data_IF_345206953052
#
_entry.id   IF_345206953052
#
_cell.length_a   1.000
_cell.length_b   1.000
_cell.length_c   1.000
_cell.angle_alpha   90.00
_cell.angle_beta   90.00
_cell.angle_gamma   90.00
#
_symmetry.space_group_name_H-M   'P 1'
#
loop_
_entity.id
_entity.type
_entity.pdbx_description
1 polymer ?
#
# COMPACT_ATOMS: atom_id res chain seq x y z
N UNK A 1 -22.84 6.97 -21.53
CA UNK A 1 -21.13 6.50 -22.32
C UNK A 1 -20.19 7.09 -21.43
N UNK A 2 -19.65 6.78 -20.71
CA UNK A 2 -19.16 7.37 -19.34
C UNK A 2 -17.46 7.45 -20.08
N UNK A 3 -16.96 8.83 -19.46
CA UNK A 3 -15.83 9.61 -19.82
C UNK A 3 -14.86 8.78 -19.52
N UNK A 4 -13.74 7.81 -20.55
CA UNK A 4 -13.17 7.10 -20.89
C UNK A 4 -11.51 6.99 -19.41
N UNK A 5 -11.84 6.45 -19.13
CA UNK A 5 -10.50 6.48 -18.19
C UNK A 5 -9.27 6.42 -18.69
N UNK A 6 -8.23 6.82 -18.47
CA UNK A 6 -7.09 6.85 -18.94
C UNK A 6 -6.26 6.03 -19.01
N UNK A 7 -6.76 4.45 -18.07
CA UNK A 7 -6.55 3.34 -18.38
C UNK A 7 -6.96 2.51 -19.78
N UNK A 8 -8.23 2.90 -19.60
CA UNK A 8 -8.96 2.83 -21.50
C UNK A 8 -8.13 3.48 -22.32
N UNK A 9 -8.13 4.23 -22.46
CA UNK A 9 -7.40 5.32 -23.17
C UNK A 9 -6.06 4.42 -23.61
N UNK A 10 -5.31 4.17 -22.66
CA UNK A 10 -4.20 3.52 -23.04
C UNK A 10 -4.18 2.34 -23.73
N UNK A 11 -4.84 1.34 -23.09
CA UNK A 11 -5.11 -0.01 -23.64
C UNK A 11 -5.57 -0.15 -24.78
N UNK A 12 -6.58 0.95 -25.27
CA UNK A 12 -6.73 0.67 -27.07
C UNK A 12 -6.14 2.26 -27.90
N UNK A 13 -4.66 2.39 -27.84
CA UNK A 13 -3.87 2.74 -28.17
C UNK A 13 -3.72 4.63 -28.24
N UNK A 14 -4.89 5.09 -27.69
CA UNK A 14 -4.66 6.69 -27.57
C UNK A 14 -4.16 8.03 -26.26
N UNK A 15 -2.94 6.55 -25.92
CA UNK A 15 -2.60 7.39 -24.74
C UNK A 15 -1.56 8.84 -25.20
N UNK A 16 -1.54 8.92 -26.55
CA UNK A 16 -1.04 10.70 -26.28
C UNK A 16 -2.03 11.46 -27.03
N UNK A 17 -3.29 11.12 -26.53
CA UNK A 17 -4.56 12.00 -26.67
C UNK A 17 -4.41 13.37 -25.58
N UNK A 18 -3.79 12.74 -24.52
CA UNK A 18 -3.64 13.81 -23.20
C UNK A 18 -2.28 15.12 -24.08
N UNK A 19 -1.50 14.37 -24.78
CA UNK A 19 -0.30 15.15 -25.04
C UNK A 19 -0.85 16.28 -26.18
N UNK A 20 -1.53 15.62 -27.13
CA UNK A 20 -2.01 16.55 -28.41
C UNK A 20 -3.33 17.22 -27.96
N UNK A 21 -4.28 17.27 -26.84
CA UNK A 21 -5.45 17.82 -26.40
C UNK A 21 -4.41 19.24 -25.51
N UNK A 22 -3.51 19.00 -24.72
CA UNK A 22 -2.88 19.83 -23.96
C UNK A 22 -2.15 20.58 -25.44
N UNK A 23 -1.46 20.48 -25.73
CA UNK A 23 -0.27 20.89 -26.83
C UNK A 23 -0.71 21.90 -27.70
N UNK A 24 -2.17 21.53 -28.15
CA UNK A 24 -2.39 22.18 -29.48
C UNK A 24 -3.94 22.38 -29.81
N UNK A 25 -4.25 22.42 -27.86
CA UNK A 25 -6.27 22.65 -27.56
C UNK A 25 -6.39 23.61 -26.88
N UNK A 26 -5.28 23.33 -25.79
CA UNK A 26 -5.77 23.76 -24.59
C UNK A 26 -6.60 22.91 -23.87
N UNK A 27 -6.57 21.81 -23.36
CA UNK A 27 -7.83 21.18 -23.25
C UNK A 27 -7.51 19.70 -22.38
N UNK A 28 -7.61 19.21 -21.02
CA UNK A 28 -7.31 18.10 -20.50
C UNK A 28 -8.37 17.17 -21.63
N UNK A 29 -7.84 16.15 -21.01
CA UNK A 29 -8.90 14.66 -21.78
C UNK A 29 -10.44 15.09 -20.81
N UNK A 30 -10.12 15.27 -20.00
CA UNK A 30 -11.81 15.02 -18.71
C UNK A 30 -12.33 16.62 -19.55
N UNK A 31 -12.09 17.35 -19.39
CA UNK A 31 -13.08 18.47 -21.05
C UNK A 31 -13.44 18.47 -21.84
N UNK A 32 -12.21 17.80 -22.87
CA UNK A 32 -12.57 17.17 -24.33
C UNK A 32 -13.54 16.18 -24.11
N UNK A 33 -13.81 14.96 -23.41
CA UNK A 33 -14.89 14.17 -23.55
C UNK A 33 -15.88 14.81 -22.82
N UNK A 34 -16.19 15.49 -21.76
CA UNK A 34 -17.06 16.17 -20.86
C UNK A 34 -17.42 17.56 -22.00
N UNK A 35 -16.63 18.20 -22.49
CA UNK A 35 -17.22 19.57 -22.72
C UNK A 35 -17.19 19.78 -24.79
N UNK A 36 -16.75 18.62 -25.53
CA UNK A 36 -16.49 18.54 -26.68
C UNK A 36 -16.96 16.93 -27.06
N UNK A 37 -16.97 16.04 -26.66
CA UNK A 37 -17.69 14.84 -26.96
C UNK A 37 -19.09 14.56 -26.30
N UNK A 38 -19.09 15.43 -25.09
CA UNK A 38 -20.59 15.51 -24.65
C UNK A 38 -21.14 14.01 -23.61
N UNK A 39 -20.09 13.38 -22.84
CA UNK A 39 -19.86 12.19 -21.97
C UNK A 39 -20.39 12.52 -20.88
N UNK A 40 -21.26 11.94 -20.01
CA UNK A 40 -21.80 11.94 -18.75
C UNK A 40 -20.56 11.50 -17.85
N UNK A 41 -20.60 12.86 -16.67
CA UNK A 41 -19.32 12.37 -15.76
C UNK A 41 -19.85 12.00 -15.15
N UNK A 42 -20.32 10.18 -14.68
CA UNK A 42 -20.30 9.74 -13.45
C UNK A 42 -19.24 9.93 -12.70
N UNK A 43 -19.69 10.45 -11.26
CA UNK A 43 -18.87 10.56 -10.54
C UNK A 43 -17.89 9.43 -9.98
N UNK A 44 -17.26 9.20 -10.79
CA UNK A 44 -15.89 8.17 -10.06
C UNK A 44 -15.98 8.24 -8.49
N UNK A 45 -16.09 7.56 -7.66
CA UNK A 45 -16.05 7.34 -6.42
C UNK A 45 -14.39 7.16 -6.21
N UNK A 46 -13.65 8.12 -6.66
CA UNK A 46 -12.43 8.20 -6.78
C UNK A 46 -11.92 9.29 -5.69
N UNK A 47 -10.67 8.57 -5.03
CA UNK A 47 -10.14 9.00 -3.45
C UNK A 47 -9.85 10.71 -3.78
N UNK A 48 -10.62 11.42 -2.62
CA UNK A 48 -10.39 12.74 -2.57
C UNK A 48 -8.82 12.88 -2.27
N UNK A 49 -8.00 13.80 -3.46
CA UNK A 49 -6.24 13.72 -3.08
C UNK A 49 -6.61 15.35 -1.87
N UNK A 50 -7.80 16.19 -2.42
CA UNK A 50 -7.68 17.78 -1.08
C UNK A 50 -6.80 18.55 -1.75
N UNK A 51 -6.09 18.57 -3.47
CA UNK A 51 -5.28 19.45 -4.02
C UNK A 51 -6.57 19.40 -5.05
N UNK A 52 -6.12 20.82 -5.69
CA UNK A 52 -6.80 21.57 -7.11
C UNK A 52 -6.07 21.46 -8.27
N UNK A 53 -4.65 20.91 -8.33
CA UNK A 53 -4.12 21.12 -9.48
C UNK A 53 -4.46 19.52 -10.65
N UNK A 54 -5.22 19.61 -11.25
CA UNK A 54 -5.47 18.43 -11.75
C UNK A 54 -4.75 17.97 -12.28
N UNK A 55 -3.14 18.51 -12.99
CA UNK A 55 -2.40 17.88 -13.24
C UNK A 55 -1.36 16.92 -12.37
N UNK A 56 -1.14 17.33 -11.58
CA UNK A 56 -0.64 16.67 -10.21
C UNK A 56 -1.47 15.55 -9.77
N UNK A 57 -2.93 15.36 -9.84
CA UNK A 57 -3.60 14.47 -9.01
C UNK A 57 -3.73 13.31 -10.45
N UNK A 58 -3.98 13.73 -11.66
CA UNK A 58 -3.79 12.70 -13.11
C UNK A 58 -2.33 12.06 -12.60
N UNK A 59 -1.36 12.82 -12.70
CA UNK A 59 -0.02 11.74 -12.21
C UNK A 59 0.02 11.42 -11.27
N UNK A 60 -0.38 11.40 -10.10
CA UNK A 60 -0.37 10.56 -9.06
C UNK A 60 -1.44 9.15 -9.35
N UNK A 61 -2.77 9.56 -9.82
CA UNK A 61 -3.67 8.24 -10.27
C UNK A 61 -2.74 7.29 -11.49
N UNK A 62 -1.99 8.04 -12.62
CA UNK A 62 -1.63 7.60 -13.29
C UNK A 62 -0.66 6.43 -12.82
N UNK A 63 0.44 6.96 -12.02
CA UNK A 63 1.59 6.35 -11.40
C UNK A 63 0.98 4.95 -10.31
N UNK A 64 0.08 5.51 -9.34
CA UNK A 64 -1.01 4.17 -9.35
C UNK A 64 -1.49 3.14 -9.87
N UNK A 65 -2.18 3.73 -10.63
CA UNK A 65 -2.34 2.38 -11.73
C UNK A 65 -1.30 1.47 -12.41
N UNK A 66 0.01 2.34 -12.60
CA UNK A 66 0.85 1.49 -13.18
C UNK A 66 1.84 1.18 -12.22
N UNK A 67 1.90 0.84 -11.10
CA UNK A 67 2.19 0.02 -9.80
C UNK A 67 1.50 -1.06 -10.36
N UNK A 68 -0.06 -0.63 -10.29
CA UNK A 68 -1.32 -2.05 -9.80
C UNK A 68 -0.88 -3.24 -11.15
N UNK A 69 -1.13 -2.46 -11.99
CA UNK A 69 -1.50 -3.01 -13.63
C UNK A 69 0.15 -3.34 -14.00
N UNK A 70 1.22 -2.86 -14.13
CA UNK A 70 2.64 -3.39 -14.74
C UNK A 70 3.44 -3.74 -13.69
N UNK A 71 3.40 -3.53 -12.61
CA UNK A 71 4.23 -3.40 -11.68
C UNK A 71 3.68 -4.69 -10.92
N UNK A 72 2.51 -5.51 -11.21
CA UNK A 72 1.93 -6.49 -10.53
C UNK A 72 1.70 -6.48 -8.60
N UNK A 73 1.39 -4.56 -8.51
CA UNK A 73 1.58 -4.68 -6.77
C UNK A 73 0.08 -4.97 -6.52
N UNK A 74 -0.11 -5.92 -5.20
CA UNK A 74 -1.44 -6.31 -4.28
C UNK A 74 -1.89 -4.78 -4.48
N UNK A 75 -3.15 -4.94 -4.16
CA UNK A 75 -4.24 -3.31 -3.83
C UNK A 75 -3.92 -2.81 -2.79
N UNK A 76 -2.85 -3.68 -1.72
CA UNK A 76 -2.73 -3.44 -0.29
C UNK A 76 -1.53 -2.52 -0.18
N UNK A 77 -1.15 -2.43 -1.22
CA UNK A 77 0.26 -2.15 -1.70
C UNK A 77 0.20 -0.37 -2.28
N UNK A 78 -0.51 -0.65 -3.32
CA UNK A 78 -1.21 0.61 -4.14
C UNK A 78 -2.10 1.69 -2.99
N UNK A 79 -2.87 1.26 -2.01
CA UNK A 79 -3.43 1.91 -0.96
C UNK A 79 -2.03 2.81 -0.21
N UNK A 80 -0.92 1.50 0.54
CA UNK A 80 -0.18 2.47 1.09
C UNK A 80 0.56 3.49 0.09
N UNK A 81 0.81 3.43 -0.84
CA UNK A 81 1.25 4.56 -1.77
C UNK A 81 0.38 5.53 -1.71
N UNK A 82 -0.65 5.40 -2.06
CA UNK A 82 -1.84 6.51 -2.15
C UNK A 82 -1.74 7.02 -0.81
N UNK A 83 -2.21 6.21 0.58
CA UNK A 83 -1.95 7.54 1.52
C UNK A 83 -0.97 8.18 1.69
N UNK A 84 0.40 7.57 1.83
CA UNK A 84 1.66 8.07 1.65
C UNK A 84 2.16 9.29 0.67
N UNK A 85 1.51 9.21 -0.27
CA UNK A 85 0.96 10.56 -1.21
C UNK A 85 0.51 11.64 -1.32
N UNK A 86 -0.61 11.11 -0.75
CA UNK A 86 -1.85 12.02 -0.16
C UNK A 86 -1.05 12.86 1.07
N UNK A 87 -0.77 12.50 2.03
CA UNK A 87 0.22 12.93 2.67
C UNK A 87 1.30 14.02 2.40
N UNK A 88 2.26 13.32 1.79
CA UNK A 88 3.46 14.21 1.19
C UNK A 88 2.51 15.49 0.24
N UNK A 89 1.45 15.80 -0.54
CA UNK A 89 1.07 16.24 -1.42
C UNK A 89 0.02 17.51 -0.58
N UNK A 90 -0.36 17.08 0.37
CA UNK A 90 -0.88 17.90 1.38
C UNK A 90 -0.07 18.68 2.04
N UNK A 91 0.95 18.05 2.78
CA UNK A 91 2.04 18.56 3.47
C UNK A 91 3.14 19.87 2.46
N UNK A 92 3.04 19.43 1.32
CA UNK A 92 3.44 20.20 -0.08
C UNK A 92 2.75 21.67 -0.13
N UNK A 93 1.55 21.77 -0.66
CA UNK A 93 0.77 22.04 0.05
C UNK A 93 0.15 22.99 0.99
N UNK A 94 0.78 22.77 2.02
CA UNK A 94 0.91 23.82 3.29
C UNK A 94 1.75 24.38 3.26
N UNK A 95 2.35 23.69 3.05
CA UNK A 95 4.16 24.78 2.84
C UNK A 95 4.12 25.72 2.03
N UNK A 96 3.52 25.33 0.94
CA UNK A 96 4.57 26.17 -0.25
C UNK A 96 3.45 26.96 -1.12
N UNK A 97 2.02 26.83 -0.34
CA UNK A 97 0.37 27.36 -0.73
C UNK A 97 0.19 26.89 -2.22
N UNK A 98 0.81 26.00 -2.42
CA UNK A 98 0.48 25.22 -4.75
C UNK A 98 0.61 23.43 -4.09
N UNK A 99 -0.23 22.95 -4.97
CA UNK A 99 0.00 21.71 -5.48
C UNK A 99 0.20 21.76 -6.74
N UNK A 100 0.36 22.22 -7.66
CA UNK A 100 1.51 22.21 -8.81
C UNK A 100 2.52 21.75 -8.59
N UNK A 101 3.00 20.33 -8.19
CA UNK A 101 3.96 19.43 -7.75
C UNK A 101 4.95 19.60 -9.97
N UNK A 102 4.30 19.83 -10.44
CA UNK A 102 4.79 19.05 -11.83
C UNK A 102 5.18 20.30 -12.22
N UNK A 103 4.84 21.36 -12.85
CA UNK A 103 5.44 22.98 -13.22
C UNK A 103 6.82 23.32 -12.23
N UNK A 104 7.52 23.11 -11.62
CA UNK A 104 8.73 23.44 -11.14
C UNK A 104 9.77 22.27 -12.26
N UNK A 105 9.33 20.77 -12.32
CA UNK A 105 10.01 19.87 -12.93
C UNK A 105 9.96 20.14 -14.35
N UNK A 106 9.66 21.17 -15.04
CA UNK A 106 9.90 21.52 -16.35
C UNK A 106 10.97 21.68 -16.77
N UNK A 107 10.79 22.77 -15.54
CA UNK A 107 12.26 23.89 -15.63
C UNK A 107 14.04 23.65 -14.81
N UNK A 108 14.89 23.37 -15.53
CA UNK A 108 16.09 22.89 -14.64
C UNK A 108 16.36 24.36 -14.16
N UNK A 109 16.27 25.79 -14.40
CA UNK A 109 16.84 26.76 -13.33
C UNK A 109 15.70 27.10 -11.98
N UNK A 110 14.73 26.15 -11.92
CA UNK A 110 13.74 26.23 -11.08
C UNK A 110 14.49 24.89 -9.88
N UNK A 111 14.99 24.15 -10.62
CA UNK A 111 15.72 22.90 -9.73
C UNK A 111 16.09 22.61 -8.54
N UNK A 112 16.90 23.95 -8.09
CA UNK A 112 17.80 24.17 -6.94
C UNK A 112 16.12 24.39 -6.20
N UNK A 113 15.55 25.36 -6.31
CA UNK A 113 14.68 25.52 -5.42
C UNK A 113 13.74 24.65 -5.17
N UNK A 114 13.11 24.22 -5.74
CA UNK A 114 12.17 22.91 -6.22
C UNK A 114 12.70 21.66 -4.95
N UNK A 115 13.74 21.41 -4.98
CA UNK A 115 14.71 20.56 -4.14
C UNK A 115 14.52 20.92 -2.88
N UNK A 116 15.09 22.57 -2.44
CA UNK A 116 14.58 22.68 -1.12
C UNK A 116 13.25 22.58 -0.69
N UNK A 117 12.30 23.02 -1.13
CA UNK A 117 10.59 22.70 -1.63
C UNK A 117 10.44 21.38 -1.18
N UNK A 118 11.05 20.42 -1.21
CA UNK A 118 11.09 19.26 -1.06
C UNK A 118 11.79 18.40 -0.16
N UNK A 119 12.72 19.18 0.55
CA UNK A 119 13.66 19.17 1.85
C UNK A 119 12.48 19.67 2.90
N UNK A 120 12.06 20.92 2.29
CA UNK A 120 11.32 21.15 3.38
C UNK A 120 10.32 20.49 4.08
N UNK A 121 9.80 19.67 3.84
CA UNK A 121 8.26 18.55 3.21
C UNK A 121 9.22 17.65 4.30
N UNK A 122 10.13 17.17 3.61
CA UNK A 122 10.65 16.01 4.67
C UNK A 122 11.36 16.92 6.07
N UNK A 123 11.31 18.07 6.02
CA UNK A 123 11.52 17.84 8.03
C UNK A 123 10.33 18.35 8.51
N UNK A 124 9.43 18.56 7.99
CA UNK A 124 8.15 18.50 8.44
C UNK A 124 8.05 17.00 8.48
N UNK A 125 8.38 15.77 8.24
CA UNK A 125 8.05 14.69 8.03
C UNK A 125 8.93 14.09 9.49
N UNK A 126 10.65 14.64 9.30
CA UNK A 126 11.54 14.43 10.33
C UNK A 126 10.88 14.81 12.01
N UNK A 127 9.58 15.91 11.88
CA UNK A 127 9.63 16.56 13.07
C UNK A 127 7.90 15.66 13.47
N UNK A 128 7.16 15.48 12.14
CA UNK A 128 5.98 14.66 12.99
C UNK A 128 6.40 12.78 12.98
N UNK A 129 7.01 12.29 12.05
CA UNK A 129 6.88 10.87 12.49
C UNK A 129 7.61 10.47 12.91
N UNK A 130 7.30 9.52 14.21
CA UNK A 130 8.04 8.92 15.54
C UNK A 130 9.21 7.82 14.88
N UNK A 131 9.31 7.37 13.93
CA UNK A 131 10.36 6.22 13.47
C UNK A 131 11.02 6.74 12.18
N UNK A 132 12.33 6.19 12.10
CA UNK A 132 13.30 7.06 10.90
C UNK A 132 12.51 5.88 10.01
N UNK A 133 12.32 4.48 10.26
CA UNK A 133 11.65 3.99 9.11
C UNK A 133 10.53 4.36 8.31
N UNK A 134 9.24 4.67 9.02
CA UNK A 134 8.42 5.55 8.47
C UNK A 134 8.51 6.69 7.48
N UNK A 135 9.89 7.88 7.98
CA UNK A 135 10.26 8.65 7.29
C UNK A 135 10.64 7.76 6.15
N UNK A 136 11.60 7.23 5.90
CA UNK A 136 12.31 6.28 4.66
C UNK A 136 11.03 6.36 4.00
N UNK A 137 10.14 5.74 4.57
CA UNK A 137 9.52 4.95 3.85
C UNK A 137 8.30 5.99 3.15
N UNK A 138 8.16 7.26 3.43
CA UNK A 138 7.60 8.18 2.91
C UNK A 138 8.34 8.86 1.73
N UNK A 139 9.98 9.18 1.89
CA UNK A 139 10.72 9.30 1.16
C UNK A 139 10.55 8.36 0.13
N UNK A 140 10.64 7.34 0.12
CA UNK A 140 10.63 5.54 -0.67
C UNK A 140 9.30 5.95 -1.58
N UNK A 141 8.58 6.41 -1.13
CA UNK A 141 7.28 6.56 -2.03
C UNK A 141 7.24 7.89 -2.95
N UNK A 142 7.44 8.98 -2.40
CA UNK A 142 7.48 10.27 -3.50
C UNK A 142 8.95 10.08 -4.13
N UNK A 143 10.44 9.30 -3.82
CA UNK A 143 11.06 9.53 -4.85
C UNK A 143 10.57 8.73 -6.07
N UNK A 144 9.89 7.28 -5.61
CA UNK A 144 9.33 6.53 -6.69
C UNK A 144 8.48 7.32 -7.59
N UNK A 145 7.67 7.76 -6.78
CA UNK A 145 6.67 8.84 -7.82
C UNK A 145 7.24 10.01 -8.91
N UNK A 146 8.35 10.70 -7.89
CA UNK A 146 8.95 11.65 -8.98
C UNK A 146 9.85 10.89 -10.15
N UNK A 147 10.44 9.99 -9.88
CA UNK A 147 11.20 8.80 -10.73
C UNK A 147 10.28 8.32 -11.57
N UNK A 148 9.08 8.08 -11.74
CA UNK A 148 7.79 7.50 -12.83
C UNK A 148 7.56 8.85 -13.50
N UNK A 149 7.26 10.31 -12.72
CA UNK A 149 6.93 11.41 -13.60
C UNK A 149 8.49 12.01 -14.49
N UNK A 150 9.14 12.00 -14.17
CA UNK A 150 10.68 12.09 -15.14
C UNK A 150 10.52 10.90 -15.90
N UNK A 151 10.38 9.44 -15.68
CA UNK A 151 10.51 8.31 -16.88
C UNK A 151 9.63 8.89 -18.17
N UNK A 152 8.48 9.22 -17.92
CA UNK A 152 7.46 9.52 -18.27
C UNK A 152 7.68 11.05 -19.22
N UNK A 153 8.66 11.67 -19.35
CA UNK A 153 9.01 12.74 -19.47
C UNK A 153 7.72 14.37 -19.37
N UNK A 154 7.35 14.01 -18.26
CA UNK A 154 6.75 15.21 -17.56
C UNK A 154 7.75 15.70 -16.70
N UNK A 155 8.82 15.36 -16.48
CA UNK A 155 9.82 16.19 -15.62
C UNK A 155 11.61 15.83 -16.29
N UNK A 156 12.43 16.77 -16.27
CA UNK A 156 13.33 16.91 -16.62
C UNK A 156 14.44 16.30 -15.52
N UNK A 157 13.89 16.76 -14.13
CA UNK A 157 14.54 15.69 -13.28
C UNK A 157 13.67 15.18 -12.30
N UNK A 158 14.76 14.61 -10.68
CA UNK A 158 13.83 14.16 -9.87
C UNK A 158 14.25 14.81 -8.44
N UNK A 159 13.36 15.90 -8.11
CA UNK A 159 14.17 16.79 -7.15
C UNK A 159 14.33 16.35 -6.06
N UNK A 160 14.06 14.87 -5.57
CA UNK A 160 14.44 13.74 -4.37
C UNK A 160 15.47 12.82 -4.78
N UNK A 161 16.00 12.64 -5.86
CA UNK A 161 17.10 11.91 -6.43
C UNK A 161 18.48 11.94 -5.24
N UNK A 162 18.60 12.95 -4.56
CA UNK A 162 19.91 13.15 -3.24
C UNK A 162 19.25 12.84 -2.12
N UNK A 163 18.42 13.37 -1.99
CA UNK A 163 17.37 13.65 -0.68
C UNK A 163 17.60 13.01 0.71
N UNK A 164 17.88 11.52 0.31
CA UNK A 164 18.56 10.50 1.52
C UNK A 164 19.64 10.40 1.94
N UNK A 165 20.26 11.34 1.22
CA UNK A 165 22.15 11.75 1.73
C UNK A 165 21.59 12.83 2.95
N UNK A 166 20.78 13.65 2.98
CA UNK A 166 20.61 14.94 3.38
C UNK A 166 20.41 14.82 5.01
N UNK A 167 19.46 13.51 4.64
CA UNK A 167 18.93 13.16 6.17
C UNK A 167 19.82 11.88 6.89
N UNK A 168 19.96 11.94 7.99
CA UNK A 168 20.97 10.72 8.85
C UNK A 168 19.84 9.13 9.43
N UNK A 169 18.40 9.44 8.39
CA UNK A 169 17.47 8.29 8.94
C UNK A 169 18.00 7.02 8.87
N UNK A 170 18.16 6.51 9.62
CA UNK A 170 18.33 4.98 9.88
C UNK A 170 17.25 3.98 10.17
N UNK A 171 17.00 2.91 8.99
CA UNK A 171 15.76 1.80 9.32
C UNK A 171 16.60 0.90 10.19
N UNK A 172 17.24 1.16 11.51
CA UNK A 172 17.45 -0.06 12.25
C UNK A 172 16.02 -0.61 12.22
N UNK A 173 16.40 -1.82 11.72
CA UNK A 173 15.70 -3.03 12.48
C UNK A 173 15.36 -2.49 14.10
N UNK A 174 14.04 -2.63 14.02
CA UNK A 174 13.75 -2.57 15.59
C UNK A 174 14.19 -4.24 16.06
N UNK A 175 14.69 -4.38 17.10
CA UNK A 175 14.80 -5.79 17.56
C UNK A 175 13.57 -6.19 18.59
N UNK A 176 12.07 -6.24 17.94
CA UNK A 176 10.89 -6.69 18.32
C UNK A 176 11.21 -7.22 19.83
N UNK A 177 11.22 -6.95 20.83
CA UNK A 177 11.11 -7.51 21.79
C UNK A 177 10.40 -8.75 22.13
N UNK A 178 10.90 -9.65 21.83
CA UNK A 178 10.06 -10.81 21.70
C UNK A 178 9.75 -11.64 23.10
N UNK A 179 8.58 -12.04 23.09
CA UNK A 179 7.97 -12.46 24.25
C UNK A 179 8.91 -13.49 24.82
N UNK A 180 9.28 -13.68 26.16
CA UNK A 180 10.22 -14.63 26.65
C UNK A 180 9.12 -15.48 26.78
N UNK A 181 9.64 -16.68 26.79
CA UNK A 181 8.90 -18.20 27.21
C UNK A 181 8.01 -18.22 28.49
N UNK A 182 8.41 -17.84 29.72
CA UNK A 182 7.69 -17.52 30.64
C UNK A 182 6.58 -16.35 30.39
N UNK A 183 6.33 -14.95 29.33
CA UNK A 183 5.62 -14.05 29.41
C UNK A 183 4.41 -15.15 28.67
N UNK A 184 5.07 -15.98 26.98
CA UNK A 184 3.93 -16.79 26.64
C UNK A 184 2.93 -17.51 27.23
N UNK A 185 3.97 -18.17 28.33
CA UNK A 185 3.38 -19.52 29.76
C UNK A 185 2.40 -18.91 30.27
N UNK A 186 2.46 -17.64 30.77
CA UNK A 186 2.05 -16.69 31.79
C UNK A 186 0.56 -16.05 30.84
N UNK A 187 0.42 -15.74 29.78
CA UNK A 187 -0.62 -15.60 28.29
C UNK A 187 -1.27 -16.50 28.22
N UNK A 188 -0.61 -17.78 28.19
CA UNK A 188 -1.49 -19.02 27.71
C UNK A 188 -2.17 -19.53 29.18
N UNK A 189 -1.78 -19.51 30.35
CA UNK A 189 -2.42 -19.81 31.32
C UNK A 189 -3.66 -19.04 31.93
N UNK A 190 -3.76 -17.92 31.23
CA UNK A 190 -4.97 -16.31 31.56
C UNK A 190 -5.98 -16.85 30.36
N UNK A 191 -5.91 -17.63 29.54
CA UNK A 191 -6.80 -18.20 28.95
C UNK A 191 -7.92 -19.12 28.92
N UNK A 192 -9.24 -19.02 28.82
CA UNK A 192 -10.53 -19.50 29.39
C UNK A 192 -11.51 -20.06 28.07
N UNK A 193 -10.69 -19.59 27.17
CA UNK A 193 -11.47 -20.78 25.28
C UNK A 193 -10.81 -21.28 24.59
N UNK A 194 -11.29 -22.41 23.93
CA UNK A 194 -10.59 -22.81 22.90
C UNK A 194 -9.77 -21.77 21.76
N UNK A 195 -11.01 -20.73 21.52
CA UNK A 195 -10.61 -19.87 20.80
C UNK A 195 -9.13 -19.06 21.26
N UNK A 196 -9.21 -18.50 22.22
CA UNK A 196 -8.22 -17.58 22.91
C UNK A 196 -7.05 -18.67 23.12
N UNK A 197 -7.17 -19.53 23.22
CA UNK A 197 -5.86 -20.48 23.20
C UNK A 197 -5.24 -21.08 22.10
N UNK A 198 -6.51 -21.25 21.07
CA UNK A 198 -6.10 -21.21 19.58
C UNK A 198 -4.71 -20.07 19.16
N UNK A 199 -5.28 -18.50 19.47
CA UNK A 199 -4.77 -17.91 19.28
C UNK A 199 -3.57 -17.75 19.72
N UNK A 200 -3.07 -18.30 20.99
CA UNK A 200 -2.11 -18.10 21.49
C UNK A 200 -0.86 -19.05 20.95
N UNK A 201 -1.88 -19.88 20.78
CA UNK A 201 -0.70 -20.83 19.83
C UNK A 201 -0.25 -20.99 18.54
N UNK A 202 -1.34 -20.33 17.57
CA UNK A 202 -0.79 -20.08 16.39
C UNK A 202 -0.01 -18.57 16.17
N UNK A 203 -0.49 -17.56 17.19
CA UNK A 203 0.57 -16.71 17.14
C UNK A 203 1.99 -16.99 17.60
N UNK A 204 1.92 -17.35 18.75
CA UNK A 204 3.09 -18.03 19.47
C UNK A 204 3.99 -19.38 19.06
N UNK A 205 3.31 -19.80 18.98
CA UNK A 205 3.96 -21.72 18.62
C UNK A 205 3.82 -22.06 16.90
N UNK A 206 3.18 -21.35 16.57
CA UNK A 206 3.45 -21.46 14.80
C UNK A 206 3.63 -20.42 14.37
N UNK A 207 3.93 -19.06 15.15
CA UNK A 207 4.78 -17.89 14.12
C UNK A 207 3.68 -17.62 13.07
N UNK A 208 2.66 -17.58 13.05
CA UNK A 208 1.81 -17.09 11.79
C UNK A 208 1.68 -15.65 12.56
N UNK A 209 1.29 -14.43 11.17
CA UNK A 209 1.15 -13.15 11.33
C UNK A 209 -0.68 -13.36 12.12
N UNK A 210 -0.56 -12.06 12.47
CA UNK A 210 -2.44 -11.90 12.78
C UNK A 210 -2.88 -11.66 11.97
N UNK A 211 -2.77 -11.89 10.27
CA UNK A 211 -3.54 -11.43 9.11
C UNK A 211 -3.85 -13.09 8.44
N UNK A 212 -2.66 -13.89 9.09
CA UNK A 212 -2.82 -15.46 8.79
C UNK A 212 -3.45 -15.90 9.17
N UNK A 213 -3.33 -15.77 10.83
CA UNK A 213 -4.44 -16.13 11.94
C UNK A 213 -5.82 -15.66 11.85
N UNK A 214 -6.26 -14.73 11.26
CA UNK A 214 -7.54 -13.70 11.03
C UNK A 214 -8.35 -14.71 9.83
N UNK A 215 -7.32 -15.09 9.13
CA UNK A 215 -7.88 -15.77 8.00
C UNK A 215 -7.85 -17.52 7.78
N UNK A 216 -7.25 -17.75 8.96
CA UNK A 216 -7.16 -19.38 9.41
C UNK A 216 -8.38 -19.93 8.92
N UNK A 217 -8.62 -21.03 7.68
CA UNK A 217 -9.81 -21.73 7.01
C UNK A 217 -9.50 -23.53 7.67
N UNK A 218 -10.61 -23.71 7.96
CA UNK A 218 -10.69 -25.42 7.88
C UNK A 218 -9.97 -26.22 6.72
N UNK A 219 -9.83 -25.74 5.81
CA UNK A 219 -9.40 -26.38 4.50
C UNK A 219 -7.56 -26.16 4.58
N UNK A 220 -7.26 -25.49 4.94
CA UNK A 220 -5.39 -25.35 5.51
C UNK A 220 -5.02 -26.28 6.32
N UNK A 221 -6.13 -27.38 7.25
CA UNK A 221 -5.59 -28.03 8.49
C UNK A 221 -5.12 -29.42 8.01
N UNK A 222 -3.99 -29.60 8.22
CA UNK A 222 -4.17 -31.38 7.65
C UNK A 222 -3.76 -32.26 9.04
N UNK A 223 -4.40 -32.47 9.62
CA UNK A 223 -4.09 -33.47 11.06
C UNK A 223 -4.08 -34.76 10.70
N UNK A 224 -4.63 -35.75 10.13
CA UNK A 224 -4.50 -36.80 9.92
C UNK A 224 -3.19 -37.30 9.36
N UNK A 225 -1.89 -36.52 8.91
CA UNK A 225 -0.43 -36.54 8.29
C UNK A 225 0.06 -36.92 9.66
N UNK A 226 1.03 -38.07 8.81
CA UNK A 226 2.17 -38.13 9.77
C UNK A 226 2.71 -37.65 10.18
N UNK A 227 2.75 -36.05 9.57
CA UNK A 227 3.05 -35.04 9.83
C UNK A 227 2.33 -33.27 9.99
N UNK A 228 1.35 -33.71 10.73
CA UNK A 228 0.38 -32.70 10.88
C UNK A 228 1.11 -31.19 10.99
N UNK A 229 0.07 -30.27 10.03
CA UNK A 229 0.77 -28.80 9.48
C UNK A 229 -0.70 -28.67 8.86
N UNK A 230 -0.11 -27.12 8.56
CA UNK A 230 -0.95 -26.10 8.28
C UNK A 230 -0.54 -25.80 6.54
N UNK A 231 -1.40 -25.77 5.48
CA UNK A 231 -1.17 -25.29 3.98
C UNK A 231 -1.73 -24.44 3.68
N UNK A 232 -0.94 -23.65 3.22
CA UNK A 232 -1.42 -22.11 2.38
C UNK A 232 -1.09 -22.25 1.22
N UNK A 233 -2.08 -22.23 0.39
CA UNK A 233 -2.10 -21.86 -1.26
C UNK A 233 -1.16 -20.76 -1.56
N UNK A 234 -0.77 -21.05 -2.67
CA UNK A 234 -0.03 -19.97 -3.92
C UNK A 234 -1.08 -18.40 -3.97
N UNK A 235 -0.20 -18.15 -2.70
CA UNK A 235 -0.08 -16.09 -3.22
C UNK A 235 -0.78 -16.22 -1.14
N UNK A 236 -1.05 -17.08 -0.66
CA UNK A 236 -1.77 -16.74 0.75
C UNK A 236 -0.52 -16.54 1.77
N UNK A 237 0.77 -16.42 0.82
CA UNK A 237 1.42 -16.00 2.21
C UNK A 237 2.97 -14.88 1.23
N UNK A 238 2.84 -13.91 1.79
CA UNK A 238 3.78 -13.23 1.48
C UNK A 238 4.97 -13.38 1.16
N UNK A 239 5.47 -14.00 2.46
CA UNK A 239 6.74 -14.03 2.75
C UNK A 239 7.09 -15.85 3.60
N UNK A 240 7.80 -16.63 3.08
CA UNK A 240 7.90 -18.40 4.19
C UNK A 240 7.24 -19.47 3.51
N UNK A 241 7.42 -20.49 4.55
CA UNK A 241 7.44 -21.77 3.63
C UNK A 241 5.68 -22.33 3.61
N UNK A 242 5.09 -22.32 2.34
CA UNK A 242 3.72 -22.52 2.21
C UNK A 242 2.99 -23.64 2.93
N UNK A 243 3.93 -23.89 4.21
CA UNK A 243 3.44 -25.02 4.78
C UNK A 243 4.02 -24.93 6.53
N UNK A 244 3.36 -25.22 7.49
CA UNK A 244 3.75 -24.70 8.12
C UNK A 244 3.46 -26.15 9.81
N UNK A 245 4.40 -26.70 9.96
CA UNK A 245 4.34 -28.35 10.65
C UNK A 245 3.89 -27.79 12.19
N UNK A 246 2.78 -28.56 12.64
CA UNK A 246 2.51 -28.31 13.62
C UNK A 246 3.25 -29.30 15.10
N UNK A 247 3.85 -28.76 15.68
CA UNK A 247 4.78 -29.32 16.33
C UNK A 247 3.98 -29.21 18.10
N UNK A 248 3.19 -28.65 18.40
CA UNK A 248 2.12 -28.47 19.24
C UNK A 248 0.81 -27.96 19.35
N UNK A 249 -0.31 -28.21 19.80
CA UNK A 249 -1.48 -27.77 20.06
C UNK A 249 -2.38 -28.27 18.55
N UNK A 250 -2.25 -29.43 18.14
CA UNK A 250 -3.18 -30.64 17.71
C UNK A 250 -4.12 -30.86 17.97
N UNK A 251 -4.63 -31.13 19.42
CA UNK A 251 -5.47 -30.58 20.06
C UNK A 251 -6.29 -29.37 20.19
N UNK A 252 -5.74 -28.54 20.50
CA UNK A 252 -6.28 -26.79 20.58
C UNK A 252 -7.44 -26.72 19.02
N UNK A 253 -6.31 -27.18 17.96
CA UNK A 253 -7.16 -26.80 16.98
C UNK A 253 -8.15 -27.81 16.57
N UNK A 254 -7.96 -29.10 16.82
CA UNK A 254 -8.91 -30.13 16.73
C UNK A 254 -9.97 -29.56 17.69
N UNK A 255 -10.11 -29.07 18.75
CA UNK A 255 -11.16 -28.25 20.17
C UNK A 255 -11.57 -27.43 19.98
N UNK A 256 -11.26 -26.85 18.67
CA UNK A 256 -11.77 -25.51 18.05
C UNK A 256 -12.70 -25.83 17.13
N UNK A 257 -12.34 -27.00 16.14
CA UNK A 257 -13.29 -27.76 14.88
C UNK A 257 -14.54 -28.03 15.25
N UNK A 258 -14.14 -28.48 16.18
CA UNK A 258 -15.30 -29.47 16.84
C UNK A 258 -16.95 -28.80 17.07
N UNK A 259 -16.21 -27.41 17.75
CA UNK A 259 -17.79 -26.79 18.07
C UNK A 259 -18.15 -26.24 16.60
N UNK A 260 -17.12 -25.74 16.13
CA UNK A 260 -17.53 -24.96 15.04
C UNK A 260 -18.54 -25.92 13.22
N UNK A 261 -18.01 -27.19 13.42
CA UNK A 261 -18.25 -28.40 12.44
C UNK A 261 -19.60 -28.74 12.91
N UNK A 262 -20.68 -28.29 14.53
CA UNK A 262 -21.89 -28.45 14.57
C UNK A 262 -22.96 -26.88 14.14
N UNK A 263 -21.99 -26.24 13.68
CA UNK A 263 -22.66 -24.87 13.32
C UNK A 263 -23.42 -25.12 11.82
N UNK A 264 -24.56 -25.13 11.72
CA UNK A 264 -25.57 -25.21 10.67
C UNK A 264 -24.80 -23.84 9.61
N UNK A 265 -24.63 -23.15 9.35
CA UNK A 265 -24.15 -21.87 8.80
C UNK A 265 -22.37 -21.92 9.08
N UNK A 266 -21.63 -22.79 9.53
CA UNK A 266 -19.65 -21.98 9.60
C UNK A 266 -19.71 -22.29 8.26
N UNK A 267 -18.80 -21.18 8.00
CA UNK A 267 -18.32 -21.28 6.67
C UNK A 267 -17.03 -21.34 6.52
N UNK A 268 -16.59 -22.37 7.24
CA UNK A 268 -14.96 -22.86 7.80
C UNK A 268 -14.12 -22.03 8.07
N UNK A 269 -14.46 -21.05 8.28
CA UNK A 269 -13.14 -20.37 9.32
C UNK A 269 -13.24 -20.11 10.84
N UNK A 270 -11.78 -20.57 11.18
CA UNK A 270 -11.72 -21.12 12.75
C UNK A 270 -11.62 -19.07 13.75
N UNK A 271 -12.08 -18.41 12.69
CA UNK A 271 -12.27 -16.81 13.81
C UNK A 271 -13.11 -15.90 13.29
N UNK A 272 -14.92 -16.81 13.24
CA UNK A 272 -15.47 -16.04 12.40
C UNK A 272 -16.12 -14.93 13.02
#
# INVERSE_FOLDING_TARGET
CDVPTYGWLTEHGYSGIAYALREHHDLTPKQFFVDVVGLEDEESVGWEWNVDDEDTVNALEVYLNSIQTRGGRAESTVETHRTRLAKWVRTYRELHETDALLEPLSELDQQPQEIERCLAVLDVFDEELSTDRSKLEYLHVARAWYAFVKRRKYAKYNPLSEAGEEFGWEAREPDPQALSASQVRRVYSEVDSPEAELLVVALAGWGLRPSEVAALHVDQVVLDAEDPHLSFGDGERKNGPGEVTLLYGVDVIADRIDPLSDRENWDGYLFP
#
